data_IF_739811645260
#
_entry.id   IF_739811645260
#
_cell.length_a   1.000
_cell.length_b   1.000
_cell.length_c   1.000
_cell.angle_alpha   90.00
_cell.angle_beta   90.00
_cell.angle_gamma   90.00
#
_symmetry.space_group_name_H-M   'P 1'
#
loop_
_entity.id
_entity.type
_entity.pdbx_description
1 polymer ?
#
# COMPACT_ATOMS: atom_id res chain seq x y z
N UNK A 1 0.00 6.83 -31.64
CA UNK A 1 -0.77 6.42 -32.83
C UNK A 1 -0.49 8.63 -33.42
N UNK A 2 -2.16 8.89 -32.79
CA UNK A 2 -2.29 10.34 -33.04
C UNK A 2 -1.62 11.18 -32.90
N UNK A 3 -0.84 11.19 -31.72
CA UNK A 3 0.25 11.86 -30.96
C UNK A 3 1.79 12.12 -31.73
N UNK A 4 2.29 10.71 -32.28
CA UNK A 4 3.24 10.95 -33.46
C UNK A 4 2.73 11.28 -35.33
N UNK A 5 1.66 11.03 -35.41
CA UNK A 5 1.58 11.68 -36.43
C UNK A 5 1.52 13.22 -36.62
N UNK A 6 0.99 13.72 -35.62
CA UNK A 6 0.85 15.12 -35.38
C UNK A 6 1.77 16.06 -35.21
N UNK A 7 3.24 15.23 -34.34
CA UNK A 7 4.42 15.88 -34.45
C UNK A 7 5.29 15.65 -35.90
N UNK A 8 4.67 14.45 -36.79
CA UNK A 8 5.65 14.72 -37.62
C UNK A 8 5.02 15.27 -38.65
N UNK A 9 3.88 15.55 -38.91
CA UNK A 9 2.55 16.41 -39.76
C UNK A 9 2.91 18.00 -39.89
N UNK A 10 3.05 18.08 -38.69
CA UNK A 10 2.93 19.68 -38.02
C UNK A 10 4.04 20.68 -38.74
N UNK A 11 5.35 19.91 -38.48
CA UNK A 11 6.57 20.18 -38.85
C UNK A 11 6.91 20.50 -40.46
N UNK A 12 5.99 19.36 -41.27
CA UNK A 12 6.13 18.90 -43.05
C UNK A 12 4.81 20.24 -43.72
N UNK A 13 3.98 20.14 -42.74
CA UNK A 13 3.01 21.36 -43.39
C UNK A 13 3.74 22.81 -42.95
N UNK A 14 4.54 22.71 -42.25
CA UNK A 14 5.03 24.24 -41.86
C UNK A 14 6.53 24.30 -42.94
N UNK A 15 7.10 23.27 -43.10
CA UNK A 15 8.06 22.98 -44.41
C UNK A 15 7.33 23.79 -45.65
N UNK A 16 6.50 23.05 -45.98
CA UNK A 16 5.67 23.29 -47.25
C UNK A 16 5.58 24.39 -47.18
N UNK A 17 4.86 25.31 -46.76
CA UNK A 17 4.67 26.66 -46.52
C UNK A 17 5.61 27.55 -46.89
N UNK A 18 6.93 26.96 -45.97
CA UNK A 18 8.33 28.40 -46.09
C UNK A 18 8.92 27.76 -47.63
N UNK A 19 8.28 26.56 -48.35
CA UNK A 19 9.34 25.74 -49.27
C UNK A 19 8.47 25.39 -50.27
N UNK A 20 7.35 26.26 -50.62
CA UNK A 20 6.69 26.62 -51.52
C UNK A 20 6.91 27.93 -52.38
N UNK A 21 8.82 27.85 -52.77
CA UNK A 21 9.32 29.13 -53.64
C UNK A 21 9.23 28.23 -54.73
N UNK A 22 8.44 27.92 -55.57
CA UNK A 22 8.67 28.36 -57.10
C UNK A 22 8.75 29.75 -57.28
N UNK A 23 10.08 29.73 -58.00
CA UNK A 23 11.36 30.90 -58.47
C UNK A 23 10.39 32.15 -58.83
N UNK A 24 9.57 32.91 -58.21
CA UNK A 24 9.34 34.28 -59.26
C UNK A 24 9.89 35.33 -58.18
N UNK A 25 10.51 36.38 -58.84
CA UNK A 25 10.80 37.56 -58.39
C UNK A 25 10.08 38.64 -57.45
N UNK A 26 8.87 38.31 -57.65
CA UNK A 26 7.87 39.25 -56.81
C UNK A 26 6.99 39.23 -56.17
N UNK A 27 7.25 38.21 -54.74
CA UNK A 27 6.17 37.78 -53.50
C UNK A 27 6.22 39.22 -52.53
N UNK A 28 5.49 39.69 -52.91
CA UNK A 28 4.82 40.98 -52.08
C UNK A 28 5.30 40.64 -50.38
N UNK A 29 6.08 41.18 -49.99
CA UNK A 29 6.32 41.49 -48.57
C UNK A 29 5.66 41.61 -47.28
N UNK A 30 4.68 41.75 -47.83
CA UNK A 30 3.35 41.90 -46.99
C UNK A 30 2.92 40.14 -46.77
N UNK A 31 2.52 39.51 -48.30
CA UNK A 31 2.58 37.92 -48.38
C UNK A 31 3.29 36.78 -47.31
N UNK A 32 4.76 37.23 -47.29
CA UNK A 32 5.78 36.74 -46.63
C UNK A 32 5.18 37.36 -45.23
N UNK A 33 4.72 38.13 -44.46
CA UNK A 33 4.74 38.74 -43.29
C UNK A 33 3.91 38.00 -42.96
N UNK A 34 1.94 37.57 -43.49
CA UNK A 34 0.69 36.93 -42.99
C UNK A 34 1.33 35.27 -43.09
N UNK A 35 2.65 35.09 -44.13
CA UNK A 35 2.48 33.62 -43.50
C UNK A 35 3.86 33.12 -42.50
N UNK A 36 4.57 33.64 -42.02
CA UNK A 36 5.27 34.49 -41.23
C UNK A 36 4.27 34.29 -39.49
N UNK A 37 3.51 35.29 -39.68
CA UNK A 37 2.37 35.37 -38.53
C UNK A 37 1.80 33.79 -38.88
N UNK A 38 1.00 33.45 -39.39
CA UNK A 38 0.14 32.13 -39.85
C UNK A 38 1.31 30.76 -39.15
N UNK A 39 2.33 30.92 -39.43
CA UNK A 39 3.53 30.26 -38.64
C UNK A 39 3.77 30.25 -37.23
N UNK A 40 3.53 31.45 -36.77
CA UNK A 40 3.81 31.28 -35.17
C UNK A 40 2.70 31.16 -34.39
N UNK A 41 0.98 31.36 -35.20
CA UNK A 41 0.24 30.78 -34.27
C UNK A 41 -0.03 29.57 -34.45
N UNK A 42 0.86 28.73 -35.58
CA UNK A 42 0.47 27.41 -35.74
C UNK A 42 2.04 26.50 -34.91
N UNK A 43 2.25 27.44 -34.40
CA UNK A 43 3.57 26.59 -33.34
C UNK A 43 3.21 27.11 -31.83
N UNK A 44 2.46 28.13 -31.49
CA UNK A 44 2.18 28.22 -30.97
C UNK A 44 0.56 27.39 -30.04
N UNK A 45 -0.29 26.76 -31.08
CA UNK A 45 -1.02 26.34 -30.97
C UNK A 45 -0.47 24.50 -30.79
N UNK A 46 0.25 24.41 -31.72
CA UNK A 46 0.88 23.06 -31.13
C UNK A 46 1.84 23.30 -29.78
N UNK A 47 2.47 24.26 -29.15
CA UNK A 47 2.74 24.46 -27.71
C UNK A 47 1.16 24.55 -26.76
N UNK A 48 0.95 25.20 -26.71
CA UNK A 48 -0.49 24.53 -26.13
C UNK A 48 -1.46 23.59 -25.68
N UNK A 49 -0.93 22.88 -27.24
CA UNK A 49 -1.50 21.56 -27.17
C UNK A 49 -0.36 20.36 -26.51
N UNK A 50 0.52 20.14 -26.68
CA UNK A 50 1.84 19.59 -25.65
C UNK A 50 1.60 19.73 -24.13
N UNK A 51 1.65 21.16 -24.06
CA UNK A 51 1.46 21.67 -22.98
C UNK A 51 0.38 21.10 -21.77
N UNK A 52 -0.82 21.14 -23.01
CA UNK A 52 -2.26 20.44 -22.08
C UNK A 52 -1.90 19.14 -21.95
N UNK A 53 -1.28 17.93 -23.11
CA UNK A 53 -1.04 17.20 -22.90
C UNK A 53 -0.22 16.41 -21.68
N UNK A 54 0.34 16.93 -21.38
CA UNK A 54 1.83 16.99 -20.28
C UNK A 54 1.16 17.21 -18.86
N UNK A 55 -0.08 18.26 -19.01
CA UNK A 55 -0.58 18.35 -17.49
C UNK A 55 -1.94 16.95 -17.70
N UNK A 56 -2.46 17.06 -18.47
CA UNK A 56 -3.12 15.43 -18.54
C UNK A 56 -2.85 14.45 -17.66
N UNK A 57 -1.41 14.09 -18.28
CA UNK A 57 -0.53 12.73 -18.18
C UNK A 57 -0.36 13.48 -16.72
N UNK A 58 0.33 14.37 -16.26
CA UNK A 58 0.82 14.24 -15.00
C UNK A 58 -0.25 14.53 -13.75
N UNK A 59 -1.76 15.10 -13.96
CA UNK A 59 -2.81 14.55 -13.66
C UNK A 59 -3.51 13.21 -12.93
N UNK A 60 -3.01 12.79 -13.92
CA UNK A 60 -3.49 11.09 -14.21
C UNK A 60 -2.36 10.00 -13.63
N UNK A 61 -1.20 10.56 -13.65
CA UNK A 61 -0.17 9.92 -13.13
C UNK A 61 -0.38 9.20 -11.55
N UNK A 62 -0.83 9.86 -10.66
CA UNK A 62 -1.70 9.40 -9.51
C UNK A 62 -2.26 8.81 -9.20
N UNK A 63 -3.17 8.79 -9.70
CA UNK A 63 -4.31 7.99 -9.72
C UNK A 63 -4.07 6.28 -10.73
N UNK A 64 -2.57 6.30 -10.95
CA UNK A 64 -2.03 5.31 -11.65
C UNK A 64 -1.49 4.18 -10.75
N UNK A 65 -0.59 5.08 -10.42
CA UNK A 65 0.29 4.86 -9.24
C UNK A 65 -0.75 4.13 -8.32
N UNK A 66 -1.51 5.00 -7.42
CA UNK A 66 -2.75 4.78 -6.58
C UNK A 66 -3.34 2.98 -7.01
N UNK A 67 -4.05 2.99 -8.12
CA UNK A 67 -4.36 1.33 -8.81
C UNK A 67 -3.82 0.64 -9.06
N UNK A 68 -2.04 1.03 -9.17
CA UNK A 68 -0.82 -0.54 -9.13
C UNK A 68 -1.15 -0.59 -7.39
N UNK A 69 -0.89 0.37 -6.68
CA UNK A 69 -0.90 0.16 -5.26
C UNK A 69 -1.70 -1.03 -4.80
N UNK A 70 -2.96 -0.21 -5.23
CA UNK A 70 -4.16 -1.43 -4.88
C UNK A 70 -4.54 -2.10 -5.30
N UNK A 71 -4.05 -2.48 -6.12
CA UNK A 71 -3.66 -3.87 -6.70
C UNK A 71 -3.00 -4.86 -6.15
N UNK A 72 -1.38 -4.42 -5.93
CA UNK A 72 -0.68 -4.69 -5.09
C UNK A 72 -1.31 -5.31 -3.98
N UNK A 73 -2.08 -4.67 -3.19
CA UNK A 73 -2.51 -4.73 -1.50
C UNK A 73 -3.81 -5.73 -1.57
N UNK A 74 -4.38 -5.51 -2.76
CA UNK A 74 -5.46 -7.20 -2.97
C UNK A 74 -4.88 -8.18 -3.28
N UNK A 75 -4.01 -7.89 -4.36
CA UNK A 75 -3.19 -9.72 -3.92
C UNK A 75 -2.69 -10.09 -3.03
N UNK A 76 -2.01 -9.28 -2.14
CA UNK A 76 -1.32 -9.40 -0.94
C UNK A 76 -2.39 -9.85 0.45
N UNK A 77 -3.70 -8.92 0.64
CA UNK A 77 -4.34 -9.56 1.09
C UNK A 77 -4.99 -11.13 0.68
N UNK A 78 -5.47 -11.33 -0.50
CA UNK A 78 -5.83 -12.84 -0.91
C UNK A 78 -4.37 -14.11 -0.39
N UNK A 79 -3.30 -13.71 -0.55
CA UNK A 79 -2.52 -14.33 -0.58
C UNK A 79 -2.21 -14.45 1.20
N UNK A 80 -2.76 -13.61 2.23
CA UNK A 80 -2.94 -13.26 3.34
C UNK A 80 -4.03 -14.22 4.05
N UNK A 81 -5.15 -14.26 3.35
CA UNK A 81 -6.65 -15.31 3.33
C UNK A 81 -6.15 -16.72 3.04
N UNK A 82 -5.71 -16.75 1.95
CA UNK A 82 -5.35 -18.32 2.04
C UNK A 82 -4.13 -18.91 2.77
N UNK A 83 -3.23 -18.02 3.29
CA UNK A 83 -2.17 -18.48 4.32
C UNK A 83 -3.12 -18.62 6.07
N UNK A 84 -3.91 -17.96 6.24
CA UNK A 84 -4.70 -17.91 7.35
C UNK A 84 -6.02 -18.95 7.21
N UNK A 85 -6.80 -19.53 5.83
CA UNK A 85 -7.28 -20.49 5.50
C UNK A 85 -6.62 -21.91 5.99
N UNK A 86 -5.64 -22.13 5.15
CA UNK A 86 -4.74 -23.37 5.58
C UNK A 86 -3.97 -23.75 6.85
N UNK A 87 -3.79 -22.56 7.77
CA UNK A 87 -3.44 -22.51 9.45
C UNK A 87 -4.75 -23.09 9.79
N UNK A 88 -5.84 -22.60 9.70
CA UNK A 88 -7.48 -22.97 10.35
C UNK A 88 -7.89 -24.53 10.21
N UNK A 89 -6.93 -24.90 8.82
CA UNK A 89 -7.09 -26.35 8.20
C UNK A 89 -6.62 -27.00 9.36
N UNK A 90 -5.43 -26.69 9.59
CA UNK A 90 -4.19 -27.56 9.99
C UNK A 90 -4.52 -27.79 11.76
N UNK A 91 -5.34 -26.39 12.07
CA UNK A 91 -5.88 -26.19 13.73
C UNK A 91 -7.02 -27.46 13.89
N UNK A 92 -8.02 -27.64 12.77
CA UNK A 92 -9.44 -28.44 12.71
C UNK A 92 -8.78 -29.85 12.75
N UNK A 93 -7.68 -30.36 11.72
CA UNK A 93 -7.20 -31.77 12.31
C UNK A 93 -6.70 -31.51 13.53
N UNK A 94 -5.79 -30.82 13.86
CA UNK A 94 -5.07 -30.98 15.48
C UNK A 94 -6.14 -31.09 16.15
N UNK A 95 -7.29 -30.64 16.46
CA UNK A 95 -8.53 -30.43 17.51
C UNK A 95 -9.10 -32.15 17.40
N UNK A 96 -9.36 -32.29 16.09
CA UNK A 96 -9.80 -33.59 15.21
C UNK A 96 -9.10 -34.77 16.07
N UNK A 97 -7.54 -34.82 15.58
CA UNK A 97 -7.04 -35.79 16.62
C UNK A 97 -6.83 -35.87 17.96
N UNK A 98 -7.23 -34.93 18.69
CA UNK A 98 -6.76 -34.79 20.12
C UNK A 98 -8.32 -35.39 20.54
N UNK A 99 -9.18 -35.20 19.91
CA UNK A 99 -10.84 -35.95 20.29
C UNK A 99 -10.71 -37.59 20.11
N UNK A 100 -10.11 -37.79 19.07
CA UNK A 100 -9.91 -39.22 18.45
C UNK A 100 -9.14 -39.53 19.88
N UNK A 101 -7.90 -39.28 19.96
CA UNK A 101 -7.33 -40.04 21.23
C UNK A 101 -7.94 -40.10 22.32
N UNK A 102 -8.63 -38.82 22.75
CA UNK A 102 -9.30 -38.62 24.02
C UNK A 102 -10.90 -39.62 24.45
N UNK A 103 -11.15 -40.16 23.29
CA UNK A 103 -12.61 -41.07 22.76
C UNK A 103 -11.94 -42.01 23.07
N UNK A 104 -10.40 -42.64 22.51
CA UNK A 104 -9.94 -44.12 22.53
C UNK A 104 -9.73 -44.20 24.04
N UNK A 105 -9.00 -43.13 24.38
CA UNK A 105 -8.27 -43.28 26.01
C UNK A 105 -9.63 -43.58 27.43
N UNK A 106 -10.96 -43.03 26.91
CA UNK A 106 -12.38 -43.45 27.37
C UNK A 106 -12.71 -44.25 27.13
N UNK A 107 -12.29 -45.22 26.25
CA UNK A 107 -13.03 -46.28 25.51
C UNK A 107 -12.00 -47.62 26.63
N UNK A 108 -10.86 -47.24 26.20
CA UNK A 108 -9.85 -47.82 26.87
C UNK A 108 -10.25 -48.74 28.39
N UNK A 109 -10.57 -47.01 29.48
CA UNK A 109 -10.75 -47.31 30.51
C UNK A 109 -12.14 -47.79 31.32
N UNK A 110 -13.22 -48.57 30.26
CA UNK A 110 -14.48 -48.53 30.45
C UNK A 110 -14.21 -50.27 30.33
N UNK A 111 -13.32 -50.99 29.47
CA UNK A 111 -13.39 -52.01 29.08
C UNK A 111 -12.15 -52.84 30.23
N UNK A 112 -11.23 -52.27 31.19
CA UNK A 112 -10.36 -52.58 32.16
C UNK A 112 -11.43 -52.81 33.53
N UNK A 113 -12.13 -51.88 33.52
CA UNK A 113 -13.17 -52.22 34.71
C UNK A 113 -14.31 -53.33 34.48
N UNK A 114 -13.96 -54.29 33.74
CA UNK A 114 -15.34 -54.95 34.07
C UNK A 114 -14.16 -56.81 34.20
N UNK A 115 -13.00 -56.86 34.71
CA UNK A 115 -12.59 -57.54 34.71
C UNK A 115 -12.04 -57.71 36.28
N UNK A 116 -12.19 -57.57 37.37
CA UNK A 116 -11.64 -56.65 38.28
C UNK A 116 -12.62 -57.07 39.57
N UNK A 117 -13.53 -57.79 39.25
CA UNK A 117 -14.61 -57.87 40.55
C UNK A 117 -14.39 -59.62 40.93
N UNK A 118 -13.42 -59.86 42.14
CA UNK A 118 -13.69 -60.62 43.28
C UNK A 118 -11.97 -60.65 43.79
N UNK A 119 -12.11 -60.38 45.31
CA UNK A 119 -11.92 -60.81 46.22
C UNK A 119 -11.31 -59.68 47.20
N UNK A 120 -11.69 -59.23 48.26
CA UNK A 120 -11.79 -59.30 49.95
C UNK A 120 -10.56 -57.99 50.42
N UNK A 121 -11.48 -57.10 50.77
CA UNK A 121 -10.85 -56.38 52.71
C UNK A 121 -9.78 -56.28 52.60
N UNK A 122 -9.91 -54.45 53.27
CA UNK A 122 -9.61 -54.08 54.33
C UNK A 122 -9.26 -52.85 54.60
N UNK A 123 -8.92 -51.82 55.47
CA UNK A 123 -9.11 -50.14 55.19
C UNK A 123 -7.88 -49.35 55.68
N UNK A 124 -8.46 -48.19 54.99
CA UNK A 124 -7.33 -46.77 55.98
C UNK A 124 -5.92 -46.70 55.81
N UNK A 125 -5.79 -45.58 54.43
CA UNK A 125 -5.35 -44.65 55.20
C UNK A 125 -5.15 -43.13 53.88
N UNK A 126 -5.02 -42.11 54.93
CA UNK A 126 -5.33 -40.72 54.54
C UNK A 126 -4.04 -39.78 54.23
N UNK A 127 -3.93 -39.16 53.23
CA UNK A 127 -3.38 -37.90 53.34
C UNK A 127 -2.85 -37.96 51.37
N UNK A 128 -2.93 -35.95 51.46
CA UNK A 128 -2.54 -35.55 50.49
C UNK A 128 -2.58 -35.60 49.41
N UNK A 129 -2.72 -34.74 48.43
CA UNK A 129 -2.31 -34.31 46.85
C UNK A 129 -1.37 -34.21 46.53
N UNK A 130 -0.62 -34.27 45.25
CA UNK A 130 -1.02 -32.97 44.24
C UNK A 130 -1.71 -33.08 43.34
N UNK A 131 -2.58 -32.08 42.71
CA UNK A 131 -2.83 -31.63 41.26
C UNK A 131 -2.08 -31.45 40.42
N UNK A 132 -1.78 -32.25 39.44
CA UNK A 132 -0.97 -31.68 38.46
C UNK A 132 -2.37 -31.51 37.56
N UNK A 133 -2.01 -30.06 36.93
CA UNK A 133 -2.46 -29.53 35.98
C UNK A 133 -1.40 -28.95 35.12
N UNK A 134 -1.83 -29.26 33.41
CA UNK A 134 -0.68 -28.74 33.13
C UNK A 134 -1.90 -27.41 32.38
N UNK A 135 -2.00 -26.28 32.61
CA UNK A 135 -2.07 -25.53 31.64
C UNK A 135 -2.09 -24.07 31.92
N UNK A 136 -0.87 -23.90 32.75
CA UNK A 136 -0.54 -22.32 33.52
C UNK A 136 0.98 -21.68 32.55
N UNK A 137 1.49 -22.19 31.61
CA UNK A 137 2.44 -22.25 31.14
C UNK A 137 2.20 -21.10 29.73
N UNK A 138 1.16 -22.17 29.06
CA UNK A 138 0.72 -21.29 27.80
C UNK A 138 -0.08 -19.79 28.06
N UNK A 139 -0.30 -19.13 28.83
CA UNK A 139 -1.03 -18.36 29.46
C UNK A 139 0.03 -17.20 29.94
N UNK A 140 1.25 -17.37 30.42
CA UNK A 140 2.53 -16.17 30.91
C UNK A 140 2.90 -16.10 29.38
N UNK A 141 3.08 -16.59 28.69
CA UNK A 141 4.01 -16.12 27.29
C UNK A 141 2.96 -15.36 26.82
N UNK A 142 1.87 -15.12 26.24
CA UNK A 142 0.65 -14.39 25.63
C UNK A 142 0.62 -12.90 26.43
N UNK A 143 0.53 -13.19 27.76
CA UNK A 143 0.84 -11.90 28.86
C UNK A 143 2.10 -11.26 28.70
N UNK A 144 3.04 -11.95 28.50
CA UNK A 144 4.48 -11.13 28.32
C UNK A 144 4.47 -10.38 26.87
N UNK A 145 3.97 -11.33 26.10
CA UNK A 145 4.16 -10.38 24.35
C UNK A 145 2.95 -9.20 24.39
N UNK A 146 2.04 -9.03 24.96
CA UNK A 146 1.21 -8.01 25.12
C UNK A 146 1.49 -7.10 25.93
N UNK A 147 2.72 -7.08 27.00
CA UNK A 147 3.17 -6.10 28.12
C UNK A 147 4.66 -5.73 26.86
N UNK A 148 5.32 -6.39 26.33
CA UNK A 148 6.20 -5.60 25.61
C UNK A 148 6.30 -4.99 24.27
N UNK A 149 5.00 -5.67 23.44
CA UNK A 149 4.27 -4.47 22.90
C UNK A 149 3.98 -3.12 22.73
N UNK A 150 2.76 -3.04 24.23
CA UNK A 150 2.28 -2.03 25.08
C UNK A 150 3.76 -0.89 25.72
N UNK A 151 4.79 -1.41 25.74
CA UNK A 151 5.86 -0.87 26.38
C UNK A 151 6.71 -0.18 24.84
N UNK A 152 6.83 -0.95 24.03
CA UNK A 152 7.15 -0.42 22.75
C UNK A 152 6.90 0.86 21.84
N UNK A 153 5.33 0.78 21.97
CA UNK A 153 4.19 1.92 21.54
C UNK A 153 4.59 3.20 22.21
N UNK A 154 4.74 2.70 23.72
CA UNK A 154 5.18 3.90 24.37
C UNK A 154 6.02 4.57 24.00
N UNK A 155 7.37 4.11 24.19
CA UNK A 155 9.01 4.57 23.71
C UNK A 155 8.99 5.61 22.26
N UNK A 156 8.59 4.68 20.98
CA UNK A 156 7.89 5.08 19.81
C UNK A 156 7.63 6.42 19.93
N UNK A 157 6.43 7.07 20.78
CA UNK A 157 5.61 7.78 21.04
C UNK A 157 6.31 9.19 21.16
N UNK A 158 7.50 8.77 22.22
CA UNK A 158 8.70 9.48 23.42
C UNK A 158 9.55 9.94 21.98
N UNK A 159 10.08 9.43 21.19
CA UNK A 159 11.05 9.17 20.14
C UNK A 159 10.41 10.38 19.16
N UNK A 160 8.83 10.09 18.93
CA UNK A 160 8.40 11.32 18.19
C UNK A 160 8.10 12.70 18.66
N UNK A 161 8.18 12.57 19.40
CA UNK A 161 7.76 13.60 20.47
C UNK A 161 9.52 14.78 20.65
N UNK A 162 10.33 14.11 20.48
CA UNK A 162 11.71 14.71 20.67
C UNK A 162 11.84 15.28 19.43
N UNK A 163 12.02 14.86 18.38
CA UNK A 163 11.96 14.88 16.96
C UNK A 163 11.10 16.07 16.38
N UNK A 164 9.37 16.44 16.90
CA UNK A 164 9.24 17.89 16.61
C UNK A 164 9.66 19.25 17.15
N UNK A 165 10.54 19.11 18.23
CA UNK A 165 11.30 19.95 18.67
C UNK A 165 12.40 20.75 18.29
N UNK A 166 12.98 19.85 17.32
CA UNK A 166 14.21 20.43 16.17
C UNK A 166 13.69 21.09 15.04
N UNK A 167 12.93 21.13 14.69
CA UNK A 167 12.59 21.41 13.23
C UNK A 167 12.64 22.65 13.11
N UNK A 168 13.65 23.59 12.56
CA UNK A 168 14.00 24.71 12.25
C UNK A 168 12.62 25.59 11.79
N UNK A 169 12.36 26.52 12.90
CA UNK A 169 10.74 27.30 11.97
C UNK A 169 11.37 28.32 10.62
N UNK A 170 10.72 27.92 9.65
CA UNK A 170 10.58 28.47 8.23
C UNK A 170 10.83 30.04 8.30
N UNK A 171 11.75 30.54 7.55
CA UNK A 171 11.89 31.94 7.51
C UNK A 171 10.32 32.98 7.28
N UNK A 172 9.97 33.20 8.14
CA UNK A 172 9.11 34.57 7.59
C UNK A 172 9.51 34.81 6.07
N UNK A 173 8.14 35.02 5.03
CA UNK A 173 8.11 35.47 3.92
C UNK A 173 8.40 37.30 3.97
N UNK A 174 9.47 37.96 3.25
CA UNK A 174 9.47 39.60 2.75
C UNK A 174 8.29 40.69 2.87
N UNK A 175 8.20 41.53 3.82
CA UNK A 175 6.99 42.86 3.87
C UNK A 175 6.97 43.02 2.43
N UNK A 176 6.27 43.06 1.59
CA UNK A 176 6.38 43.75 0.25
C UNK A 176 6.01 45.36 0.65
N UNK A 177 7.01 46.22 -0.54
CA UNK A 177 6.82 48.02 -0.03
C UNK A 177 5.48 48.56 -0.92
N UNK A 178 5.25 49.02 0.39
CA UNK A 178 3.71 49.99 -0.30
C UNK A 178 4.39 50.76 -1.26
N UNK A 179 3.63 50.88 -2.40
CA UNK A 179 3.61 51.91 -3.84
C UNK A 179 3.59 53.28 -2.95
N UNK A 180 4.73 53.76 -2.98
CA UNK A 180 4.21 55.54 -2.96
C UNK A 180 3.96 56.36 -4.15
N UNK A 181 3.23 56.73 -3.72
CA UNK A 181 2.50 58.03 -4.82
C UNK A 181 3.20 58.90 -5.67
N UNK A 182 3.45 58.57 -6.89
CA UNK A 182 3.48 59.58 -7.73
C UNK A 182 2.23 60.40 -8.25
N UNK A 183 2.15 61.48 -7.97
CA UNK A 183 1.02 62.88 -8.74
C UNK A 183 2.14 63.72 -9.06
#
# INVERSE_FOLDING_TARGET
MYLLNCLLTCPQACLNVLTKQEASPCVEKEEVKVEVERFIDHARQMEAFFLQKRFLLSAMKPELLVKEDNNELKCELQRKDELLRRHYDKVSQWHSLLADLQGHTVYNKCQQQQQQQQTSQAPLQQAASPMQQPCAVQQSVQAQQMAAAAAAQQAALQQQALQQQQVPRPPHPPAYPSAGQRR
#
